data_IF_805636054382
#
_entry.id   IF_805636054382
#
_cell.length_a   1.000
_cell.length_b   1.000
_cell.length_c   1.000
_cell.angle_alpha   90.00
_cell.angle_beta   90.00
_cell.angle_gamma   90.00
#
_symmetry.space_group_name_H-M   'P 1'
#
loop_
_entity.id
_entity.type
_entity.pdbx_description
1 polymer ?
#
# COMPACT_ATOMS: atom_id res chain seq x y z
N UNK A 1 -0.77 -14.72 -0.34
CA UNK A 1 -1.69 -13.56 0.70
C UNK A 1 -2.95 -13.60 -0.39
N UNK A 2 -3.38 -14.18 0.15
CA UNK A 2 -5.25 -14.91 -0.21
C UNK A 2 -5.93 -13.54 0.22
N UNK A 3 -6.08 -12.06 -0.33
CA UNK A 3 -7.01 -11.00 0.34
C UNK A 3 -8.11 -11.68 0.77
N UNK A 4 -8.95 -10.49 1.90
CA UNK A 4 -9.89 -10.48 2.16
C UNK A 4 -11.33 -10.53 1.32
N UNK A 5 -10.95 -10.56 -0.01
CA UNK A 5 -11.65 -10.45 -1.39
C UNK A 5 -12.33 -12.04 -1.16
N UNK A 6 -11.17 -13.29 -1.26
CA UNK A 6 -11.69 -14.22 -1.58
C UNK A 6 -13.02 -14.90 -0.05
N UNK A 7 -12.97 -14.22 0.93
CA UNK A 7 -13.16 -14.25 1.99
C UNK A 7 -15.21 -14.12 1.77
N UNK A 8 -15.18 -13.35 0.80
CA UNK A 8 -16.37 -12.69 0.68
C UNK A 8 -17.00 -13.27 -0.69
N UNK A 9 -16.40 -13.63 -1.73
CA UNK A 9 -16.40 -14.39 -2.72
C UNK A 9 -17.10 -16.04 -2.46
N UNK A 10 -16.43 -16.46 -1.56
CA UNK A 10 -16.80 -17.93 -0.85
C UNK A 10 -18.19 -17.64 -0.49
N UNK A 11 -18.78 -16.78 0.81
CA UNK A 11 -19.76 -16.67 1.20
C UNK A 11 -21.12 -16.40 0.19
N UNK A 12 -20.89 -15.52 -0.90
CA UNK A 12 -21.43 -15.39 -2.04
C UNK A 12 -21.32 -16.64 -2.96
N UNK A 13 -20.89 -17.42 -2.98
CA UNK A 13 -20.67 -18.81 -4.09
C UNK A 13 -21.88 -19.64 -3.37
N UNK A 14 -21.67 -19.55 -2.18
CA UNK A 14 -22.94 -20.61 -1.04
C UNK A 14 -24.21 -20.36 -1.22
N UNK A 15 -24.23 -19.28 -1.72
CA UNK A 15 -25.76 -18.61 -1.61
C UNK A 15 -26.52 -18.74 -3.29
N UNK A 16 -25.49 -19.36 -4.37
CA UNK A 16 -25.94 -19.53 -5.67
C UNK A 16 -26.36 -21.20 -5.97
N UNK A 17 -26.46 -21.74 -4.98
CA UNK A 17 -26.76 -23.24 -5.03
C UNK A 17 -28.75 -23.55 -4.69
N UNK A 18 -29.26 -22.37 -3.88
CA UNK A 18 -30.71 -22.82 -3.36
C UNK A 18 -31.69 -21.94 -4.10
N UNK A 19 -32.00 -21.76 -5.35
CA UNK A 19 -33.07 -21.67 -6.12
C UNK A 19 -34.21 -22.56 -5.59
N UNK A 20 -35.06 -22.85 -5.01
CA UNK A 20 -36.95 -22.82 -4.29
C UNK A 20 -36.94 -22.70 -3.36
N UNK A 21 -38.26 -22.44 -3.18
CA UNK A 21 -39.31 -22.29 -2.02
C UNK A 21 -38.69 -21.79 -0.73
N UNK A 22 -39.66 -20.81 -0.58
CA UNK A 22 -40.13 -20.22 0.89
C UNK A 22 -39.34 -19.31 1.46
N UNK A 23 -39.72 -18.56 2.91
CA UNK A 23 -38.67 -18.19 3.66
C UNK A 23 -38.72 -18.49 4.57
N UNK A 24 -37.64 -20.17 4.45
CA UNK A 24 -37.03 -20.19 5.74
C UNK A 24 -36.56 -19.53 6.66
N UNK A 25 -36.55 -19.02 7.72
CA UNK A 25 -35.68 -17.95 9.35
C UNK A 25 -34.19 -19.05 9.01
N UNK A 26 -33.04 -18.51 8.93
CA UNK A 26 -31.95 -18.93 9.16
C UNK A 26 -31.95 -19.92 10.24
N UNK A 27 -31.89 -21.73 10.14
CA UNK A 27 -31.79 -22.56 11.86
C UNK A 27 -31.12 -21.51 12.82
N UNK A 28 -31.85 -21.44 13.83
CA UNK A 28 -30.85 -20.92 14.66
C UNK A 28 -30.44 -21.78 14.84
N UNK A 29 -29.09 -21.46 15.13
CA UNK A 29 -27.16 -22.50 15.54
C UNK A 29 -27.79 -22.09 16.90
N UNK A 30 -27.65 -23.32 17.97
CA UNK A 30 -27.83 -23.17 19.39
C UNK A 30 -26.23 -22.12 19.64
N UNK A 31 -26.37 -21.88 20.43
CA UNK A 31 -25.55 -21.33 21.89
C UNK A 31 -24.08 -21.31 21.97
N UNK A 32 -23.29 -21.41 20.94
CA UNK A 32 -21.97 -22.58 21.19
C UNK A 32 -20.92 -21.66 20.19
N UNK A 33 -20.21 -20.58 21.04
CA UNK A 33 -19.38 -20.04 19.98
C UNK A 33 -19.76 -19.08 18.75
N UNK A 34 -19.02 -18.32 18.46
CA UNK A 34 -19.13 -17.16 17.27
C UNK A 34 -19.38 -17.79 15.89
N UNK A 35 -20.08 -17.86 15.10
CA UNK A 35 -20.08 -18.08 13.88
C UNK A 35 -18.81 -18.31 12.80
N UNK A 36 -18.18 -17.24 13.52
CA UNK A 36 -16.79 -17.18 12.40
C UNK A 36 -15.97 -18.87 12.99
N UNK A 37 -15.85 -18.76 14.02
CA UNK A 37 -15.25 -20.23 14.07
C UNK A 37 -15.21 -21.39 13.46
N UNK A 38 -16.67 -21.62 13.11
CA UNK A 38 -16.97 -22.37 11.99
C UNK A 38 -16.37 -22.24 10.87
N UNK A 39 -16.38 -20.22 10.30
CA UNK A 39 -15.53 -20.53 9.12
C UNK A 39 -13.91 -20.73 9.57
N UNK A 40 -13.49 -20.25 10.22
CA UNK A 40 -12.07 -20.36 10.65
C UNK A 40 -11.48 -21.41 10.33
N UNK A 41 -12.18 -22.71 10.78
CA UNK A 41 -11.47 -23.96 10.91
C UNK A 41 -12.22 -24.78 9.74
N UNK A 42 -13.49 -24.69 9.21
CA UNK A 42 -13.45 -25.02 7.82
C UNK A 42 -12.83 -24.47 6.58
N UNK A 43 -11.99 -23.48 6.86
CA UNK A 43 -10.68 -23.20 6.21
C UNK A 43 -9.32 -23.94 6.66
N UNK A 44 -8.85 -24.53 8.17
CA UNK A 44 -7.94 -25.23 8.25
C UNK A 44 -8.34 -27.07 7.44
N UNK A 45 -9.90 -27.38 8.02
CA UNK A 45 -10.44 -28.76 7.25
C UNK A 45 -9.96 -28.39 5.37
N UNK A 46 -8.77 -29.30 4.95
CA UNK A 46 -8.82 -29.30 3.67
C UNK A 46 -10.03 -31.00 3.10
N UNK A 47 -10.45 -31.63 3.33
CA UNK A 47 -11.18 -32.19 2.89
C UNK A 47 -12.69 -32.32 3.32
N UNK A 48 -12.95 -31.07 3.98
CA UNK A 48 -14.13 -30.83 4.60
C UNK A 48 -14.70 -32.30 5.09
N UNK A 49 -14.57 -33.20 5.71
CA UNK A 49 -14.74 -34.27 6.57
C UNK A 49 -15.16 -33.65 7.89
N UNK A 50 -15.22 -32.55 8.36
CA UNK A 50 -15.65 -31.90 10.20
C UNK A 50 -14.71 -31.88 10.82
N UNK A 51 -13.19 -32.65 10.43
CA UNK A 51 -12.20 -32.64 11.66
C UNK A 51 -11.02 -32.52 10.83
N UNK A 52 -10.23 -32.48 12.18
CA UNK A 52 -8.75 -31.62 11.57
C UNK A 52 -7.58 -32.69 11.41
N UNK A 53 -7.33 -33.42 10.82
CA UNK A 53 -5.51 -33.96 11.51
C UNK A 53 -4.74 -33.43 11.86
N UNK A 54 -4.23 -34.35 12.41
CA UNK A 54 -3.06 -33.22 13.30
C UNK A 54 -1.95 -32.48 11.65
N UNK A 55 -1.05 -32.80 10.78
CA UNK A 55 -0.76 -32.24 9.72
C UNK A 55 -2.19 -30.96 9.03
N UNK A 56 -3.15 -31.22 8.94
CA UNK A 56 -4.25 -29.78 8.49
C UNK A 56 -4.04 -28.69 9.88
N UNK A 57 -4.02 -29.23 11.48
CA UNK A 57 -3.47 -28.23 12.49
C UNK A 57 -2.32 -27.68 12.40
N UNK A 58 -1.17 -28.30 12.00
CA UNK A 58 0.11 -28.10 11.68
C UNK A 58 0.05 -26.51 10.82
N UNK A 59 -0.46 -27.62 9.85
CA UNK A 59 0.03 -26.92 8.70
C UNK A 59 -0.97 -25.16 8.82
N UNK A 60 -2.66 -25.20 9.19
CA UNK A 60 -3.19 -24.06 9.33
C UNK A 60 -2.35 -23.21 11.01
N UNK A 61 -1.75 -23.67 11.89
CA UNK A 61 -1.69 -22.78 13.31
C UNK A 61 -0.11 -22.79 13.20
N UNK A 62 0.74 -22.94 12.66
CA UNK A 62 1.90 -23.11 12.95
C UNK A 62 2.59 -21.41 12.16
N UNK A 63 2.43 -20.88 13.25
CA UNK A 63 3.20 -19.33 13.35
C UNK A 63 4.61 -19.18 13.58
N UNK A 64 5.46 -20.77 13.31
CA UNK A 64 6.48 -20.32 13.59
C UNK A 64 7.78 -20.29 14.99
N UNK A 65 6.52 -19.76 16.37
CA UNK A 65 6.43 -19.81 17.74
C UNK A 65 6.58 -20.89 18.36
N UNK A 66 5.29 -21.54 17.82
CA UNK A 66 5.29 -23.08 18.75
C UNK A 66 6.19 -23.89 17.61
N UNK A 67 6.87 -24.95 18.34
CA UNK A 67 7.75 -26.44 17.95
C UNK A 67 6.45 -27.42 17.29
N UNK A 68 7.06 -28.03 16.61
CA UNK A 68 6.20 -28.97 16.30
C UNK A 68 5.95 -30.26 17.06
N UNK A 69 6.73 -30.16 18.47
CA UNK A 69 6.13 -30.72 19.44
C UNK A 69 5.35 -30.09 20.58
N UNK A 70 5.23 -29.03 20.78
CA UNK A 70 4.65 -28.09 21.36
C UNK A 70 3.40 -28.11 20.23
N UNK A 71 2.90 -28.09 19.26
CA UNK A 71 1.68 -27.75 18.68
C UNK A 71 1.04 -29.23 18.97
N UNK A 72 1.61 -30.37 18.58
CA UNK A 72 1.31 -31.71 19.44
C UNK A 72 1.13 -31.94 20.30
N UNK A 73 1.23 -31.33 21.74
CA UNK A 73 1.24 -31.38 22.71
C UNK A 73 0.03 -30.43 22.53
N UNK A 74 0.00 -29.05 22.01
CA UNK A 74 -1.77 -28.74 22.22
C UNK A 74 -2.72 -29.40 21.33
N UNK A 75 -2.23 -29.98 20.36
CA UNK A 75 -3.38 -30.90 19.15
C UNK A 75 -3.87 -31.94 20.28
N UNK A 76 -2.66 -32.78 21.06
CA UNK A 76 -3.06 -33.77 21.95
C UNK A 76 -4.18 -33.49 23.13
N UNK A 77 -4.04 -31.66 23.62
CA UNK A 77 -4.76 -31.36 25.02
C UNK A 77 -5.86 -31.06 24.75
N UNK A 78 -6.18 -30.69 23.15
CA UNK A 78 -7.69 -30.02 22.91
C UNK A 78 -8.30 -31.79 22.74
N UNK A 79 -7.20 -32.65 21.80
CA UNK A 79 -8.46 -33.51 21.52
C UNK A 79 -8.23 -34.65 22.44
N UNK A 80 -8.82 -34.47 23.59
CA UNK A 80 -9.26 -35.37 25.33
C UNK A 80 -9.50 -37.01 24.68
N UNK A 81 -9.48 -37.45 23.81
CA UNK A 81 -10.09 -38.47 23.32
C UNK A 81 -8.93 -39.21 22.97
N UNK A 82 -8.22 -38.64 21.84
CA UNK A 82 -6.68 -39.51 20.73
C UNK A 82 -7.18 -40.14 19.94
N UNK A 83 -8.31 -39.32 19.38
CA UNK A 83 -8.59 -40.05 18.08
C UNK A 83 -7.70 -39.58 16.87
N UNK A 84 -6.73 -38.93 16.72
CA UNK A 84 -5.75 -38.24 15.91
C UNK A 84 -6.98 -37.65 14.77
N UNK A 85 -7.97 -37.02 15.00
CA UNK A 85 -8.64 -36.23 14.48
C UNK A 85 -9.42 -35.11 15.20
N UNK A 86 -9.10 -33.71 15.23
CA UNK A 86 -9.93 -32.61 16.43
C UNK A 86 -11.36 -32.67 15.64
N UNK A 87 -12.15 -32.94 16.40
CA UNK A 87 -13.34 -32.17 16.19
C UNK A 87 -13.79 -30.59 16.25
N UNK A 88 -14.34 -30.08 15.39
CA UNK A 88 -14.13 -28.54 15.01
C UNK A 88 -14.99 -28.19 16.37
N UNK A 89 -15.88 -28.63 16.49
CA UNK A 89 -16.73 -28.28 18.01
C UNK A 89 -15.51 -28.19 19.00
N UNK A 90 -14.87 -28.73 19.38
CA UNK A 90 -14.14 -28.88 20.51
C UNK A 90 -12.78 -28.03 20.04
N UNK A 91 -12.51 -27.80 19.06
CA UNK A 91 -11.62 -26.85 18.97
C UNK A 91 -12.12 -24.92 19.66
N UNK A 92 -13.71 -25.11 18.89
CA UNK A 92 -14.48 -23.97 18.91
C UNK A 92 -14.24 -23.78 20.71
N UNK A 93 -15.09 -24.69 20.94
CA UNK A 93 -14.43 -24.72 22.69
C UNK A 93 -13.56 -24.42 23.25
N UNK A 94 -12.85 -25.07 23.09
CA UNK A 94 -11.37 -24.64 23.36
C UNK A 94 -10.59 -23.43 23.11
N UNK A 95 -11.08 -22.33 22.00
CA UNK A 95 -10.60 -21.35 21.84
C UNK A 95 -11.47 -20.16 22.50
N UNK A 96 -12.59 -20.40 22.33
CA UNK A 96 -13.75 -19.33 23.11
C UNK A 96 -12.88 -19.30 24.61
N UNK A 97 -12.62 -20.55 25.30
CA UNK A 97 -11.52 -20.20 26.81
C UNK A 97 -10.74 -18.85 26.81
N UNK A 98 -10.04 -18.92 25.32
CA UNK A 98 -8.43 -18.41 25.29
C UNK A 98 -8.80 -17.06 24.41
N UNK A 99 -9.15 -16.96 23.89
CA UNK A 99 -9.66 -15.26 23.14
C UNK A 99 -9.28 -13.94 23.93
N UNK A 100 -9.14 -14.09 24.63
CA UNK A 100 -9.04 -12.88 25.68
C UNK A 100 -10.10 -12.11 25.13
N UNK A 101 -9.40 -10.64 25.10
CA UNK A 101 -10.07 -9.48 24.26
C UNK A 101 -10.61 -9.26 23.08
N UNK A 102 -9.69 -10.37 22.17
CA UNK A 102 -10.35 -10.63 20.87
C UNK A 102 -12.02 -11.57 20.61
N UNK A 103 -12.51 -11.91 21.81
CA UNK A 103 -13.67 -12.35 21.53
C UNK A 103 -14.61 -11.10 21.29
N UNK A 104 -14.68 -10.34 21.83
CA UNK A 104 -15.32 -8.59 21.48
C UNK A 104 -14.96 -8.48 20.24
N UNK A 105 -13.77 -8.45 19.29
CA UNK A 105 -13.33 -8.15 18.04
C UNK A 105 -13.56 -9.26 17.32
N UNK A 106 -14.01 -10.42 17.23
CA UNK A 106 -14.66 -11.32 16.61
C UNK A 106 -16.41 -11.29 16.91
N UNK A 107 -16.98 -10.73 18.06
CA UNK A 107 -18.69 -10.65 18.25
C UNK A 107 -18.66 -9.59 17.42
N UNK A 108 -17.87 -8.35 17.16
CA UNK A 108 -18.05 -6.99 16.53
C UNK A 108 -18.02 -7.33 14.80
N UNK A 109 -16.60 -8.19 13.93
CA UNK A 109 -17.12 -8.68 13.10
C UNK A 109 -17.83 -9.32 12.42
N UNK A 110 -18.60 -10.21 13.46
CA UNK A 110 -19.91 -10.92 13.26
C UNK A 110 -21.06 -10.51 12.85
N UNK A 111 -21.41 -9.35 13.96
CA UNK A 111 -22.52 -8.41 14.47
C UNK A 111 -22.35 -7.35 12.79
N UNK A 112 -21.33 -7.25 12.34
CA UNK A 112 -20.50 -6.04 11.22
C UNK A 112 -21.07 -7.18 9.82
N UNK A 113 -20.95 -8.10 9.43
CA UNK A 113 -21.16 -9.31 8.65
C UNK A 113 -22.81 -9.20 8.60
N UNK A 114 -23.48 -9.55 9.22
CA UNK A 114 -25.10 -9.72 9.58
C UNK A 114 -25.30 -8.60 8.54
N UNK A 115 -24.77 -7.04 9.49
CA UNK A 115 -25.47 -5.65 9.12
C UNK A 115 -25.20 -5.42 7.43
N UNK A 116 -23.76 -6.02 7.27
CA UNK A 116 -23.32 -5.39 6.19
C UNK A 116 -24.39 -6.78 4.95
N UNK A 117 -24.16 -7.76 5.22
CA UNK A 117 -25.08 -8.87 4.53
C UNK A 117 -26.63 -8.25 3.97
N UNK A 118 -27.39 -7.73 5.34
CA UNK A 118 -28.51 -7.29 5.37
C UNK A 118 -28.84 -6.45 4.29
N UNK A 119 -27.61 -4.70 4.81
CA UNK A 119 -27.85 -4.21 3.46
C UNK A 119 -27.43 -4.21 2.49
N UNK A 120 -26.48 -5.24 1.82
CA UNK A 120 -26.83 -5.81 0.42
C UNK A 120 -27.86 -6.54 0.38
N UNK A 121 -28.65 -7.53 0.86
CA UNK A 121 -29.91 -7.68 0.60
C UNK A 121 -31.09 -6.57 0.29
N UNK A 122 -31.04 -5.67 1.11
CA UNK A 122 -32.11 -4.67 0.87
C UNK A 122 -31.73 -3.54 -0.16
N UNK A 123 -30.76 -3.72 -0.24
CA UNK A 123 -30.01 -3.11 -1.33
C UNK A 123 -30.21 -4.01 -3.18
N UNK A 124 -30.04 -4.65 -2.99
CA UNK A 124 -30.67 -5.91 -4.19
C UNK A 124 -32.19 -5.69 -4.63
N UNK A 125 -32.67 -5.46 -3.41
CA UNK A 125 -34.12 -5.35 -3.75
C UNK A 125 -34.86 -4.22 -4.26
N UNK A 126 -34.61 -3.03 -3.53
CA UNK A 126 -35.11 -1.75 -3.65
C UNK A 126 -34.49 -0.93 -4.95
N UNK A 127 -32.51 -1.66 -5.34
CA UNK A 127 -31.92 -0.15 -6.20
C UNK A 127 -32.58 -0.15 -7.54
N UNK A 128 -32.64 -1.07 -8.32
CA UNK A 128 -33.27 -0.72 -9.17
C UNK A 128 -34.85 0.18 -9.24
N UNK A 129 -35.75 0.31 -8.62
CA UNK A 129 -37.02 0.80 -7.99
C UNK A 129 -36.90 1.73 -7.65
N UNK A 130 -35.72 2.46 -6.85
CA UNK A 130 -34.98 3.48 -5.72
C UNK A 130 -34.96 4.60 -7.11
N UNK A 131 -35.02 5.80 -6.22
CA UNK A 131 -34.43 7.34 -7.13
C UNK A 131 -33.41 7.54 -7.19
N UNK A 132 -32.94 8.35 -8.40
CA UNK A 132 -31.17 7.99 -9.06
C UNK A 132 -30.54 9.15 -7.75
N UNK A 133 -31.38 9.65 -7.00
CA UNK A 133 -30.49 10.18 -5.38
C UNK A 133 -29.82 9.12 -4.38
N UNK A 134 -31.27 8.28 -4.31
CA UNK A 134 -31.39 6.99 -3.40
C UNK A 134 -30.13 6.09 -4.14
N UNK A 135 -30.00 5.80 -5.22
CA UNK A 135 -29.39 4.59 -6.23
C UNK A 135 -27.73 5.53 -6.12
N UNK A 136 -27.29 6.62 -6.28
CA UNK A 136 -26.02 7.39 -5.54
C UNK A 136 -25.89 7.39 -4.51
N UNK A 137 -26.73 7.29 -3.24
CA UNK A 137 -26.67 7.33 -1.82
C UNK A 137 -26.19 5.87 -1.51
N UNK A 138 -27.10 4.83 -2.08
CA UNK A 138 -26.74 3.32 -1.88
C UNK A 138 -24.92 3.03 -2.28
N UNK A 139 -24.69 3.81 -3.52
CA UNK A 139 -23.27 3.28 -4.41
C UNK A 139 -22.60 4.23 -3.49
N UNK A 140 -22.67 5.27 -2.73
CA UNK A 140 -21.39 6.35 -2.21
C UNK A 140 -21.46 5.82 -0.97
N UNK A 141 -22.84 4.79 -0.24
CA UNK A 141 -22.35 4.08 1.52
C UNK A 141 -21.23 2.64 1.10
N UNK A 142 -21.84 1.99 0.07
CA UNK A 142 -21.21 0.83 -0.51
C UNK A 142 -20.16 0.84 -0.51
N UNK A 143 -19.39 1.72 -0.92
CA UNK A 143 -17.85 2.59 -1.57
C UNK A 143 -16.99 2.62 -0.10
N UNK A 144 -17.72 3.50 0.69
CA UNK A 144 -17.42 4.38 1.84
C UNK A 144 -16.98 2.58 3.28
N UNK A 145 -17.92 2.20 2.86
CA UNK A 145 -18.23 1.07 4.28
C UNK A 145 -16.97 0.08 3.54
N UNK A 146 -16.48 -0.29 2.87
CA UNK A 146 -15.48 -1.13 1.84
C UNK A 146 -14.05 0.05 2.25
N UNK A 147 -14.41 1.17 2.08
CA UNK A 147 -12.99 1.95 2.51
C UNK A 147 -13.10 2.29 3.92
N UNK A 148 -13.52 1.60 5.03
CA UNK A 148 -13.78 2.01 6.21
C UNK A 148 -12.81 0.28 6.95
N UNK A 149 -13.73 -0.91 6.32
CA UNK A 149 -13.04 -1.75 6.31
C UNK A 149 -11.44 -2.05 6.09
N UNK A 150 -10.93 -1.52 4.57
CA UNK A 150 -9.45 -1.27 4.40
C UNK A 150 -8.82 -0.53 5.30
N UNK A 151 -9.08 0.09 5.59
CA UNK A 151 -8.40 1.07 6.88
C UNK A 151 -8.14 0.58 7.75
N UNK A 152 -9.13 -0.33 8.54
CA UNK A 152 -9.10 -1.11 9.74
C UNK A 152 -8.15 -2.46 9.37
N UNK A 153 -8.08 -3.39 8.26
CA UNK A 153 -7.41 -4.17 8.05
C UNK A 153 -6.18 -3.77 7.94
N UNK A 154 -5.78 -2.99 7.40
CA UNK A 154 -4.15 -1.96 7.40
C UNK A 154 -3.70 -1.71 8.31
N UNK A 155 -4.62 -1.22 9.58
CA UNK A 155 -4.01 -1.34 11.08
C UNK A 155 -3.77 -2.75 11.85
N UNK A 156 -4.63 -3.65 11.67
CA UNK A 156 -4.10 -4.88 11.98
C UNK A 156 -3.33 -5.27 11.34
N UNK A 157 -3.20 -5.38 9.87
CA UNK A 157 -1.76 -5.64 9.41
C UNK A 157 -0.55 -4.98 10.33
N UNK A 158 -0.74 -4.21 10.31
CA UNK A 158 0.63 -3.18 10.88
C UNK A 158 0.92 -3.37 12.01
N UNK A 159 -0.60 -3.96 12.95
CA UNK A 159 0.26 -4.46 14.49
C UNK A 159 0.37 -5.89 14.50
N UNK A 160 -0.03 -7.05 13.20
CA UNK A 160 0.40 -8.55 13.06
C UNK A 160 2.18 -8.39 13.05
N UNK A 161 2.41 -7.61 12.05
CA UNK A 161 3.88 -7.12 11.05
C UNK A 161 4.62 -6.69 12.79
N UNK A 162 4.05 -5.72 13.52
CA UNK A 162 4.88 -5.71 14.60
C UNK A 162 5.16 -6.88 15.60
N UNK A 163 4.08 -7.62 15.54
CA UNK A 163 4.31 -8.56 16.71
C UNK A 163 5.17 -9.40 16.54
N UNK A 164 5.12 -9.76 14.73
CA UNK A 164 5.97 -10.89 14.32
C UNK A 164 7.41 -10.50 14.50
N UNK A 165 7.52 -9.34 13.84
CA UNK A 165 8.79 -8.66 13.85
C UNK A 165 9.81 -8.62 15.55
N UNK A 166 9.00 -8.31 16.56
CA UNK A 166 9.17 -8.47 17.70
C UNK A 166 9.37 -10.03 18.07
N UNK A 167 8.84 -11.20 17.65
CA UNK A 167 8.85 -12.52 18.18
C UNK A 167 10.26 -13.31 17.19
N UNK A 168 10.59 -12.71 16.34
CA UNK A 168 11.63 -12.65 15.39
C UNK A 168 13.01 -12.39 15.97
N UNK A 169 13.05 -11.17 16.89
CA UNK A 169 13.82 -10.55 16.94
C UNK A 169 14.74 -11.00 18.70
N UNK A 170 13.40 -11.27 19.51
CA UNK A 170 13.65 -12.38 20.63
C UNK A 170 14.31 -13.57 20.06
N UNK A 171 14.38 -13.98 19.38
CA UNK A 171 14.90 -15.63 18.76
C UNK A 171 16.55 -15.19 18.25
N UNK A 172 17.26 -14.25 17.87
CA UNK A 172 18.52 -13.97 17.11
C UNK A 172 19.20 -13.77 18.46
N UNK A 173 18.45 -12.85 19.80
CA UNK A 173 19.73 -12.71 21.03
C UNK A 173 19.51 -13.89 21.64
N UNK A 174 18.42 -14.90 21.57
CA UNK A 174 18.54 -16.06 22.47
C UNK A 174 20.10 -17.02 22.08
N UNK A 175 20.56 -16.60 20.46
CA UNK A 175 21.68 -17.66 20.24
C UNK A 175 22.93 -17.05 19.59
N UNK A 176 23.63 -16.18 20.76
CA UNK A 176 24.60 -16.20 20.81
C UNK A 176 25.67 -16.53 21.78
N UNK A 177 27.13 -17.39 20.89
CA UNK A 177 28.41 -17.57 21.80
C UNK A 177 29.29 -16.26 22.02
N UNK A 178 29.39 -16.23 22.91
CA UNK A 178 30.38 -14.82 23.07
C UNK A 178 31.89 -15.18 21.88
N UNK A 179 32.07 -14.00 21.64
CA UNK A 179 33.35 -13.29 20.90
C UNK A 179 33.44 -12.43 19.78
N UNK A 180 33.89 -11.22 19.86
CA UNK A 180 34.56 -10.14 18.67
C UNK A 180 33.62 -9.58 17.00
N UNK A 181 34.08 -8.37 18.19
CA UNK A 181 33.73 -6.76 17.54
C UNK A 181 33.76 -7.22 15.61
N UNK A 182 32.96 -6.82 15.09
CA UNK A 182 33.08 -6.35 13.70
C UNK A 182 31.60 -5.76 13.44
N UNK A 183 32.10 -4.63 12.88
CA UNK A 183 31.23 -3.75 12.37
C UNK A 183 30.45 -3.89 11.06
N UNK A 184 29.19 -3.99 10.72
CA UNK A 184 28.23 -4.22 9.83
C UNK A 184 26.92 -3.73 10.06
N UNK A 185 26.94 -2.79 8.66
CA UNK A 185 25.40 -2.59 8.13
C UNK A 185 24.25 -2.34 8.70
N UNK A 186 24.06 -1.51 9.64
CA UNK A 186 22.78 -0.64 9.72
C UNK A 186 21.72 -0.74 8.57
N UNK A 187 20.81 -1.46 8.74
CA UNK A 187 19.55 -1.67 7.90
C UNK A 187 18.97 -0.46 8.26
N UNK A 188 18.47 0.63 7.52
CA UNK A 188 17.44 2.06 7.85
C UNK A 188 16.14 1.27 8.08
N UNK A 189 15.90 0.99 9.37
CA UNK A 189 14.39 1.28 9.68
C UNK A 189 13.64 2.49 8.64
N UNK A 190 12.63 2.35 7.85
CA UNK A 190 11.77 3.41 7.13
C UNK A 190 10.99 3.88 8.06
N UNK A 191 11.46 5.35 8.46
CA UNK A 191 10.93 6.02 9.25
C UNK A 191 9.70 7.05 8.65
N UNK A 192 8.60 6.31 8.18
CA UNK A 192 7.28 7.04 7.51
C UNK A 192 7.29 7.92 8.63
N UNK A 193 6.96 8.97 8.52
CA UNK A 193 7.32 10.24 9.28
C UNK A 193 6.11 10.32 10.50
N UNK A 194 6.03 10.21 11.48
CA UNK A 194 5.35 10.76 12.34
C UNK A 194 5.01 12.12 12.76
N UNK A 195 3.29 12.58 12.29
CA UNK A 195 2.80 13.59 12.03
C UNK A 195 1.79 13.33 13.43
N UNK A 196 2.48 14.04 14.75
CA UNK A 196 2.19 14.12 15.96
C UNK A 196 1.14 15.33 16.09
N UNK A 197 -0.28 15.21 16.85
CA UNK A 197 -0.56 16.73 17.48
C UNK A 197 -1.18 18.23 16.51
N UNK A 198 -2.78 18.20 16.74
CA UNK A 198 -3.32 19.30 17.39
C UNK A 198 -4.14 18.94 17.80
N UNK A 199 -4.53 18.83 19.51
CA UNK A 199 -5.86 19.47 19.93
C UNK A 199 -6.83 20.41 19.28
N UNK A 200 -7.93 19.84 19.58
CA UNK A 200 -8.61 21.14 19.32
C UNK A 200 -8.80 22.07 20.88
N UNK A 201 -9.21 23.66 20.36
CA UNK A 201 -9.87 24.18 21.59
C UNK A 201 -11.26 24.58 21.41
N UNK A 202 -11.87 23.69 21.63
CA UNK A 202 -13.48 24.55 21.89
C UNK A 202 -13.22 25.72 22.40
N UNK A 203 -13.79 26.91 22.24
CA UNK A 203 -14.97 27.92 22.86
C UNK A 203 -15.21 29.46 22.27
N UNK A 204 -16.65 29.28 22.19
CA UNK A 204 -17.57 30.39 22.57
C UNK A 204 -17.42 31.31 21.36
N UNK A 205 -18.98 31.70 20.76
CA UNK A 205 -19.30 33.12 20.15
C UNK A 205 -19.42 34.43 21.12
N UNK A 206 -18.26 35.38 20.17
CA UNK A 206 -18.91 36.64 20.71
C UNK A 206 -19.22 38.02 19.70
N UNK A 207 -20.30 37.80 19.16
CA UNK A 207 -20.80 38.74 20.00
C UNK A 207 -20.82 40.69 19.61
N UNK A 208 -22.17 40.58 18.35
CA UNK A 208 -22.01 41.79 17.79
C UNK A 208 -22.00 43.13 18.27
N UNK A 209 -21.31 44.21 17.66
CA UNK A 209 -22.38 45.15 16.93
C UNK A 209 -21.02 46.01 15.89
N UNK A 210 -21.59 46.48 15.10
CA UNK A 210 -21.29 47.80 14.33
C UNK A 210 -20.40 47.91 13.37
N UNK A 211 -20.65 49.11 12.29
CA UNK A 211 -20.03 49.44 10.84
C UNK A 211 -20.26 48.97 9.54
N UNK A 212 -20.52 49.09 8.56
CA UNK A 212 -20.85 48.14 7.57
C UNK A 212 -19.22 48.80 6.76
N UNK A 213 -18.56 47.55 6.42
CA UNK A 213 -17.93 47.70 5.14
C UNK A 213 -17.83 46.06 4.77
N UNK A 214 -18.37 45.82 3.28
CA UNK A 214 -18.66 44.68 2.71
C UNK A 214 -17.05 43.70 2.63
N UNK A 215 -17.11 42.71 3.69
CA UNK A 215 -16.06 41.60 3.37
C UNK A 215 -16.90 40.44 2.94
N UNK A 216 -16.49 40.14 1.65
CA UNK A 216 -15.83 38.84 0.58
C UNK A 216 -15.55 38.04 1.17
N UNK A 217 -16.43 37.12 2.31
CA UNK A 217 -16.06 36.11 2.87
C UNK A 217 -16.28 34.72 1.71
N UNK A 218 -16.35 35.02 0.66
CA UNK A 218 -17.12 33.74 -0.11
C UNK A 218 -16.17 32.83 -0.99
N UNK A 219 -15.33 33.42 -1.17
CA UNK A 219 -14.15 32.96 -2.58
C UNK A 219 -12.84 31.69 -1.69
N UNK A 220 -13.04 31.65 -0.63
CA UNK A 220 -11.81 30.68 0.18
C UNK A 220 -12.38 29.09 -0.51
N UNK A 221 -13.61 28.92 -0.12
CA UNK A 221 -14.07 27.63 -0.25
C UNK A 221 -14.74 27.20 -1.70
N UNK A 222 -14.93 28.28 -2.72
CA UNK A 222 -14.48 27.85 -4.32
C UNK A 222 -13.06 27.81 -4.60
N UNK A 223 -12.41 28.37 -4.20
CA UNK A 223 -10.72 27.98 -4.61
C UNK A 223 -10.44 26.98 -4.22
N UNK A 224 -10.47 26.87 -2.94
CA UNK A 224 -10.46 25.07 -2.78
C UNK A 224 -11.31 23.85 -3.09
N UNK A 225 -12.18 24.01 -3.72
CA UNK A 225 -13.37 23.23 -4.51
C UNK A 225 -12.37 23.23 -5.77
N UNK A 226 -12.03 24.34 -6.32
CA UNK A 226 -11.29 24.35 -8.26
C UNK A 226 -10.11 24.09 -7.67
N UNK A 227 -9.57 23.81 -6.87
CA UNK A 227 -8.43 23.38 -6.60
C UNK A 227 -8.36 21.83 -6.91
N UNK A 228 -9.44 21.67 -5.62
CA UNK A 228 -9.81 19.66 -5.39
C UNK A 228 -9.91 19.36 -6.83
N UNK A 229 -10.96 20.20 -7.97
CA UNK A 229 -11.50 19.43 -8.99
C UNK A 229 -10.22 19.39 -9.77
N UNK A 230 -9.36 20.38 -9.88
CA UNK A 230 -7.79 20.33 -10.48
C UNK A 230 -7.25 19.32 -10.02
N UNK A 231 -7.45 18.56 -9.06
CA UNK A 231 -6.45 17.32 -8.68
C UNK A 231 -6.99 16.43 -9.13
N UNK A 232 -8.07 16.36 -9.04
CA UNK A 232 -8.79 14.98 -9.08
C UNK A 232 -8.70 15.23 -10.82
N UNK A 233 -9.16 15.84 -11.59
CA UNK A 233 -8.70 16.12 -12.90
C UNK A 233 -6.93 15.73 -13.69
N UNK A 234 -6.03 16.20 -12.67
CA UNK A 234 -4.79 15.95 -12.87
C UNK A 234 -4.63 14.18 -12.74
N UNK A 235 -5.63 13.47 -11.52
CA UNK A 235 -5.27 12.64 -10.96
C UNK A 235 -5.97 11.49 -12.42
N UNK A 236 -7.38 11.78 -12.63
CA UNK A 236 -8.38 11.23 -13.63
C UNK A 236 -7.38 11.18 -14.88
N UNK A 237 -6.59 11.99 -15.34
CA UNK A 237 -5.36 11.85 -16.38
C UNK A 237 -4.22 11.46 -16.12
N UNK A 238 -3.81 10.76 -14.72
CA UNK A 238 -2.73 9.93 -14.45
C UNK A 238 -2.87 9.33 -13.60
N UNK A 239 -3.82 8.24 -13.61
CA UNK A 239 -3.88 6.97 -13.50
C UNK A 239 -3.02 5.94 -13.84
N UNK A 240 -1.63 5.78 -13.54
CA UNK A 240 -1.07 5.22 -13.94
C UNK A 240 -1.99 3.43 -14.59
N UNK A 241 -2.79 3.58 -15.46
CA UNK A 241 -3.13 2.09 -15.59
C UNK A 241 -2.20 1.68 -16.13
N UNK A 242 -1.54 0.71 -15.45
CA UNK A 242 -0.87 -0.61 -15.89
C UNK A 242 -1.17 -1.47 -16.29
N UNK A 243 -1.33 -1.36 -17.73
CA UNK A 243 -1.63 -1.94 -18.64
C UNK A 243 -0.92 -3.38 -18.34
N UNK A 244 -1.80 -4.80 -18.79
CA UNK A 244 -1.37 -6.14 -17.94
C UNK A 244 0.48 -6.25 -19.23
N UNK A 245 1.10 -7.06 -18.63
CA UNK A 245 2.13 -7.54 -19.46
C UNK A 245 2.00 -7.73 -20.55
N UNK A 246 1.88 -7.10 -21.71
CA UNK A 246 1.77 -7.07 -23.61
C UNK A 246 2.96 -8.05 -23.28
N UNK A 247 3.16 -9.11 -23.56
CA UNK A 247 4.29 -9.70 -24.31
C UNK A 247 4.34 -9.40 -25.64
N UNK A 248 4.65 -8.39 -26.28
CA UNK A 248 4.44 -8.16 -27.83
C UNK A 248 5.44 -8.55 -28.50
N UNK A 249 5.06 -10.00 -29.22
CA UNK A 249 5.35 -10.47 -30.28
C UNK A 249 4.94 -9.87 -31.57
N UNK A 250 5.82 -8.85 -31.85
CA UNK A 250 6.16 -8.65 -33.17
C UNK A 250 6.88 -7.50 -33.36
N UNK A 251 8.03 -7.12 -34.47
CA UNK A 251 8.36 -6.08 -35.36
C UNK A 251 8.89 -4.72 -34.76
N UNK A 252 9.70 -4.16 -34.21
CA UNK A 252 10.84 -3.52 -33.75
C UNK A 252 12.07 -4.03 -33.53
N UNK A 253 13.45 -3.15 -34.31
CA UNK A 253 14.73 -4.13 -34.16
C UNK A 253 14.92 -4.05 -32.46
N UNK A 254 15.61 -5.48 -32.23
CA UNK A 254 16.07 -6.05 -31.45
C UNK A 254 16.28 -5.31 -30.28
N UNK A 255 16.95 -3.93 -30.20
CA UNK A 255 17.78 -3.00 -29.76
C UNK A 255 17.54 -1.91 -29.46
N UNK A 256 16.17 -1.45 -29.90
CA UNK A 256 15.90 0.22 -29.30
C UNK A 256 16.02 0.08 -27.90
N UNK A 257 16.73 0.69 -27.07
CA UNK A 257 16.61 1.36 -25.90
C UNK A 257 17.48 2.88 -25.51
N UNK A 258 16.13 3.40 -25.16
CA UNK A 258 16.70 4.70 -24.36
C UNK A 258 17.68 4.81 -23.06
N UNK A 259 18.39 5.56 -22.91
CA UNK A 259 19.67 5.67 -21.83
C UNK A 259 19.16 6.30 -20.97
N UNK A 260 19.10 6.85 -19.64
CA UNK A 260 17.97 8.16 -18.47
C UNK A 260 19.94 7.52 -18.13
N UNK A 261 20.52 8.67 -17.68
CA UNK A 261 21.90 9.48 -16.99
C UNK A 261 21.07 10.32 -16.05
N UNK A 262 21.62 9.79 -14.21
CA UNK A 262 20.86 10.45 -12.96
C UNK A 262 22.03 11.04 -12.97
N UNK A 263 22.37 12.33 -12.34
CA UNK A 263 23.42 12.74 -12.12
C UNK A 263 23.09 13.06 -10.65
N UNK A 264 23.83 13.31 -9.67
CA UNK A 264 23.58 13.71 -8.19
C UNK A 264 24.99 14.93 -8.25
N UNK A 265 24.45 15.75 -7.40
CA UNK A 265 25.49 17.08 -7.89
C UNK A 265 25.34 17.42 -6.40
N UNK A 266 26.57 17.47 -5.36
CA UNK A 266 26.60 18.55 -3.91
C UNK A 266 27.73 19.45 -4.29
N UNK A 267 27.17 20.76 -3.73
CA UNK A 267 27.93 21.64 -4.29
C UNK A 267 28.42 22.86 -3.09
N UNK A 268 29.11 23.59 -2.66
CA UNK A 268 29.45 24.24 -1.78
C UNK A 268 28.17 25.98 -1.62
N UNK A 269 27.71 25.91 -0.51
CA UNK A 269 27.10 27.30 -0.44
C UNK A 269 27.33 28.20 -1.28
N UNK A 270 28.99 28.33 -1.55
CA UNK A 270 29.53 29.21 -2.31
C UNK A 270 29.56 29.61 -3.82
N UNK A 271 29.37 28.40 -4.00
CA UNK A 271 29.45 27.86 -5.70
C UNK A 271 27.69 27.81 -5.99
N UNK A 272 27.50 27.87 -5.43
CA UNK A 272 25.34 27.80 -5.90
C UNK A 272 25.60 28.50 -7.10
N UNK A 273 25.60 30.06 -6.78
CA UNK A 273 25.27 30.82 -7.90
C UNK A 273 25.88 30.66 -9.25
N UNK A 274 26.90 30.71 -9.48
CA UNK A 274 28.12 30.04 -10.48
C UNK A 274 27.56 28.79 -10.73
N UNK A 275 27.63 27.70 -10.17
CA UNK A 275 26.78 26.91 -10.73
C UNK A 275 25.22 26.94 -10.95
N UNK A 276 24.22 27.27 -10.62
CA UNK A 276 22.96 27.73 -11.19
C UNK A 276 23.27 28.26 -12.43
N UNK A 277 24.49 29.32 -12.86
CA UNK A 277 24.31 29.57 -14.10
C UNK A 277 24.41 28.58 -15.27
N UNK A 278 25.75 27.75 -15.10
CA UNK A 278 26.39 26.71 -15.74
C UNK A 278 25.20 25.67 -16.06
N UNK A 279 24.61 25.85 -15.05
CA UNK A 279 23.60 24.41 -15.24
C UNK A 279 22.62 24.44 -16.06
N UNK A 280 21.85 25.74 -15.71
CA UNK A 280 21.02 26.48 -16.72
C UNK A 280 21.65 26.84 -18.76
N UNK A 281 22.83 27.03 -18.66
CA UNK A 281 23.53 26.63 -19.77
C UNK A 281 23.70 25.26 -20.55
N UNK A 282 24.19 24.71 -19.81
CA UNK A 282 24.10 22.89 -20.09
C UNK A 282 22.74 22.39 -20.15
N UNK A 283 22.13 23.04 -19.52
CA UNK A 283 20.27 22.03 -19.81
C UNK A 283 19.97 22.95 -21.09
N UNK A 284 20.16 24.10 -21.22
CA UNK A 284 19.41 24.60 -22.59
C UNK A 284 20.37 24.10 -23.78
N UNK A 285 21.67 23.97 -23.71
CA UNK A 285 22.46 23.26 -24.73
C UNK A 285 22.42 21.58 -25.43
N UNK A 286 22.24 21.40 -23.99
CA UNK A 286 21.43 19.86 -23.79
C UNK A 286 20.66 19.47 -24.36
N UNK A 287 19.06 20.00 -23.70
CA UNK A 287 17.77 20.01 -24.98
C UNK A 287 17.59 20.44 -26.08
N UNK A 288 18.34 21.45 -26.77
CA UNK A 288 19.03 21.63 -27.82
C UNK A 288 19.41 20.57 -28.91
N UNK A 289 19.63 19.23 -28.08
CA UNK A 289 20.88 18.40 -28.92
C UNK A 289 19.33 17.62 -29.89
N UNK A 290 19.15 16.91 -30.75
CA UNK A 290 18.41 15.66 -31.23
C UNK A 290 18.70 14.49 -30.87
N UNK A 291 19.77 14.37 -29.96
CA UNK A 291 19.64 12.94 -29.36
C UNK A 291 19.19 13.20 -28.46
N UNK A 292 19.28 14.43 -27.63
CA UNK A 292 19.05 14.39 -26.29
C UNK A 292 17.02 14.14 -26.09
N UNK A 293 16.29 13.18 -25.71
CA UNK A 293 14.94 13.58 -25.88
C UNK A 293 14.52 14.45 -24.35
N UNK A 294 15.36 14.39 -23.44
CA UNK A 294 14.33 15.20 -21.95
C UNK A 294 15.33 15.46 -21.26
N UNK A 295 15.75 17.09 -20.46
CA UNK A 295 16.56 16.72 -19.61
C UNK A 295 15.74 17.60 -18.56
N UNK A 296 16.06 17.35 -16.82
CA UNK A 296 15.33 18.18 -16.08
C UNK A 296 16.53 17.93 -14.74
N UNK A 297 16.14 19.26 -13.99
CA UNK A 297 17.04 19.49 -12.79
C UNK A 297 16.18 19.91 -11.52
N UNK A 298 16.62 19.24 -10.62
CA UNK A 298 15.82 19.63 -8.96
C UNK A 298 16.72 19.68 -8.08
N UNK A 299 16.23 21.01 -7.25
CA UNK A 299 17.82 20.45 -6.19
C UNK A 299 16.74 20.04 -5.14
N UNK A 300 17.18 19.24 -4.42
CA UNK A 300 16.85 18.51 -2.91
C UNK A 300 16.45 19.43 -1.75
N UNK A 301 16.07 18.78 -0.86
CA UNK A 301 14.90 19.98 -0.03
C UNK A 301 16.16 20.04 1.10
N UNK A 302 16.99 19.39 1.23
CA UNK A 302 18.47 19.62 2.32
C UNK A 302 19.33 19.96 1.59
N UNK A 303 19.71 20.96 1.81
CA UNK A 303 21.88 21.68 1.28
C UNK A 303 21.47 21.74 0.21
N UNK A 304 22.38 22.26 -0.60
CA UNK A 304 22.87 22.30 -2.03
C UNK A 304 22.86 21.49 -2.91
N UNK A 305 22.30 20.31 -2.52
CA UNK A 305 22.41 19.14 -3.51
C UNK A 305 21.74 19.15 -4.87
N UNK A 306 21.91 18.85 -5.82
CA UNK A 306 20.99 18.66 -7.37
C UNK A 306 20.75 17.54 -8.00
N UNK A 307 19.42 17.21 -8.45
CA UNK A 307 19.46 15.99 -9.26
C UNK A 307 19.06 16.73 -11.09
N UNK A 308 19.99 15.75 -11.29
CA UNK A 308 19.57 16.08 -12.54
C UNK A 308 19.70 14.90 -13.60
N UNK A 309 18.76 14.86 -14.58
CA UNK A 309 18.26 13.34 -15.41
C UNK A 309 18.03 14.05 -16.73
N UNK A 310 18.79 13.27 -17.58
CA UNK A 310 19.10 13.34 -18.93
C UNK A 310 19.10 12.03 -19.81
N UNK A 311 17.75 12.53 -20.46
CA UNK A 311 16.88 11.11 -21.30
C UNK A 311 17.62 11.07 -22.39
N UNK A 312 18.76 10.24 -23.16
CA UNK A 312 19.31 10.03 -24.36
C UNK A 312 18.41 8.66 -25.45
N UNK A 313 18.45 9.28 -26.66
CA UNK A 313 18.07 8.37 -27.66
C UNK A 313 18.77 6.89 -27.17
N UNK A 314 19.93 6.52 -27.21
CA UNK A 314 20.77 5.83 -26.90
C UNK A 314 22.22 6.02 -26.22
N UNK A 315 23.24 4.92 -25.80
CA UNK A 315 24.35 5.00 -25.04
C UNK A 315 25.24 5.75 -26.06
N UNK A 316 25.48 5.82 -27.13
CA UNK A 316 26.70 6.34 -27.80
C UNK A 316 26.44 7.72 -27.93
N UNK A 317 25.40 8.12 -27.86
CA UNK A 317 24.82 9.61 -27.61
C UNK A 317 25.07 10.30 -26.45
N UNK A 318 24.78 9.65 -25.67
CA UNK A 318 25.13 9.95 -24.10
C UNK A 318 26.97 10.30 -24.00
N UNK A 319 27.76 8.98 -24.26
CA UNK A 319 28.91 9.02 -24.88
C UNK A 319 29.87 10.38 -25.28
N UNK A 320 28.92 10.58 -26.66
CA UNK A 320 29.52 11.55 -27.32
C UNK A 320 29.32 12.57 -26.92
N UNK A 321 27.91 13.24 -26.51
CA UNK A 321 27.56 14.22 -25.09
C UNK A 321 28.73 14.50 -24.54
N UNK A 322 28.98 13.82 -23.03
CA UNK A 322 30.11 13.80 -22.10
C UNK A 322 31.35 14.21 -23.04
N UNK A 323 31.60 14.44 -24.36
CA UNK A 323 32.94 14.64 -24.64
C UNK A 323 32.67 15.57 -25.38
N UNK A 324 31.58 16.36 -25.55
CA UNK A 324 31.79 17.26 -26.40
C UNK A 324 32.25 18.59 -25.11
N UNK A 325 32.08 20.03 -26.00
CA UNK A 325 32.47 20.96 -25.07
C UNK A 325 31.81 21.95 -24.18
N UNK A 326 30.56 22.01 -24.47
CA UNK A 326 29.59 22.34 -23.44
C UNK A 326 29.46 21.36 -22.02
N UNK A 327 29.37 20.01 -22.29
CA UNK A 327 29.44 19.17 -21.23
C UNK A 327 30.92 19.47 -20.62
N UNK A 328 31.93 19.69 -21.07
CA UNK A 328 33.20 19.49 -20.01
C UNK A 328 33.21 20.81 -19.42
N UNK A 329 32.88 22.17 -20.52
CA UNK A 329 33.09 23.30 -19.43
C UNK A 329 32.07 23.56 -18.72
N UNK A 330 31.08 22.79 -18.31
CA UNK A 330 30.00 22.35 -17.32
C UNK A 330 30.64 21.74 -16.28
N UNK A 331 31.45 20.41 -16.39
CA UNK A 331 32.45 19.85 -15.33
C UNK A 331 32.89 20.38 -14.96
N UNK A 332 33.90 21.73 -16.15
CA UNK A 332 35.14 22.46 -15.13
C UNK A 332 34.55 23.53 -14.25
N UNK A 333 33.16 23.92 -14.45
CA UNK A 333 32.90 25.00 -13.88
C UNK A 333 31.58 25.01 -12.87
N UNK A 334 32.10 23.27 -12.60
CA UNK A 334 31.63 22.85 -11.87
C UNK A 334 32.26 22.21 -10.42
N UNK A 335 33.27 21.43 -10.74
CA UNK A 335 34.20 20.86 -10.20
C UNK A 335 35.05 21.00 -8.94
N UNK A 336 34.83 22.61 -8.87
CA UNK A 336 35.64 23.42 -7.99
C UNK A 336 34.86 23.59 -6.64
N UNK A 337 33.62 23.43 -6.91
CA UNK A 337 32.48 24.06 -5.68
C UNK A 337 31.93 22.71 -5.49
N UNK A 338 32.60 21.15 -5.70
CA UNK A 338 31.88 19.97 -5.20
C UNK A 338 32.24 19.62 -4.14
N UNK A 339 30.86 19.49 -2.91
CA UNK A 339 31.52 18.86 -1.39
C UNK A 339 31.69 17.24 -1.47
N UNK A 340 31.49 16.81 -2.69
CA UNK A 340 31.49 15.18 -2.71
C UNK A 340 31.55 14.87 -4.00
N UNK A 341 31.95 14.17 -4.17
CA UNK A 341 32.26 13.42 -6.20
C UNK A 341 30.80 13.66 -6.44
N UNK A 342 30.93 13.60 -7.66
CA UNK A 342 29.52 13.64 -8.48
C UNK A 342 28.96 12.28 -8.87
N UNK A 343 27.82 11.62 -8.65
CA UNK A 343 27.40 10.32 -8.57
C UNK A 343 26.93 10.28 -9.93
N UNK A 344 27.27 9.20 -10.73
CA UNK A 344 26.37 9.43 -11.94
C UNK A 344 25.83 7.92 -12.21
N UNK A 345 24.57 7.62 -11.98
CA UNK A 345 23.88 6.24 -12.30
C UNK A 345 23.34 6.29 -13.83
N UNK A 346 23.15 5.10 -14.50
CA UNK A 346 22.91 5.14 -16.22
C UNK A 346 21.90 3.87 -15.87
N UNK A 347 20.77 4.12 -16.43
CA UNK A 347 19.89 3.13 -16.68
C UNK A 347 19.47 3.08 -18.43
N UNK A 348 18.83 2.17 -18.66
CA UNK A 348 18.69 1.32 -19.64
C UNK A 348 17.09 0.96 -20.08
N UNK A 349 16.08 1.50 -20.58
CA UNK A 349 15.03 1.52 -21.22
C UNK A 349 14.32 1.04 -22.11
N UNK A 350 13.67 0.39 -22.53
CA UNK A 350 13.16 0.12 -23.66
C UNK A 350 12.51 1.18 -24.45
N UNK A 351 12.78 1.74 -25.68
CA UNK A 351 12.42 2.80 -26.37
C UNK A 351 10.41 2.81 -26.70
N UNK A 352 10.24 1.82 -26.57
CA UNK A 352 8.25 1.47 -25.88
C UNK A 352 7.85 2.18 -24.87
N UNK A 353 8.41 2.55 -24.00
CA UNK A 353 7.99 2.72 -22.65
C UNK A 353 8.26 4.54 -22.71
N UNK A 354 9.15 4.97 -23.81
CA UNK A 354 9.50 6.67 -24.08
C UNK A 354 7.35 7.00 -24.88
N UNK A 355 6.91 6.84 -24.19
CA UNK A 355 5.48 7.29 -24.65
C UNK A 355 5.31 8.90 -24.93
N UNK A 356 5.42 9.48 -26.33
CA UNK A 356 5.20 11.23 -26.59
C UNK A 356 3.89 11.54 -26.98
N UNK A 357 2.63 11.78 -25.70
CA UNK A 357 1.35 12.10 -25.74
C UNK A 357 2.14 13.18 -26.94
N UNK A 358 1.83 13.15 -28.55
CA UNK A 358 1.50 14.48 -28.94
C UNK A 358 -0.16 14.27 -29.07
N UNK A 359 -0.01 15.46 -28.02
CA UNK A 359 -0.93 16.11 -27.60
C UNK A 359 -2.33 16.47 -28.88
#
# INVERSE_FOLDING_TARGET
MMAFTEMLTVCLLSAKHGKDGSPKQPPQLSSKGPAIFHDIFRRADKNDDGKLSFDEFKNYFADGVLSTEELRELFSRIDQVHVDNLETEKLCDYFSEHLGEYKNVLSALEALNVAVLSAMDKTKMDYESASKTQQFVTRFLLRETMSQLQSLHSSLACALDTIEEQTGQERHELKKPETLFGLRGGRKCSRRAQKTVFLSPTDTLSGMLTTGVAVETDNHWMTQINRLQNLIDKLEYKSPHLEPVKEEITSRPPDSHILVAQRQISITESGLQAFRQALKSYADSTANQSSCLHVSAHKLTSGCCFMLYEFWQDTKSWRSHLQANYSKIFQRATIDFLESPELVTTMLFPTSWWIMNNN
#
